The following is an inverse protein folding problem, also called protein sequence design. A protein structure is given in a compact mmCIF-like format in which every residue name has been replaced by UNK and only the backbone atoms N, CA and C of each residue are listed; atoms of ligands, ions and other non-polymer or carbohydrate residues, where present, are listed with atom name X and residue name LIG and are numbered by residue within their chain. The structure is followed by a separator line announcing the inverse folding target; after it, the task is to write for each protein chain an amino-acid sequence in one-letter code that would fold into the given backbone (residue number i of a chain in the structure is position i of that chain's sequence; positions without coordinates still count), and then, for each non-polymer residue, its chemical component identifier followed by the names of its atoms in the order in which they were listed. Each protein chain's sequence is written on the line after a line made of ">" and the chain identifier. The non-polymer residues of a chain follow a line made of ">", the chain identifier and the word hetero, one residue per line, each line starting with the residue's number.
data_IF_978090079052
#
_entry.id   IF_978090079052
#
_cell.length_a   1.000
_cell.length_b   1.000
_cell.length_c   1.000
_cell.angle_alpha   90.00
_cell.angle_beta   90.00
_cell.angle_gamma   90.00
#
_symmetry.space_group_name_H-M   'P 1'
#
loop_
_entity.id
_entity.type
_entity.pdbx_description
1 polymer ?
#
# COMPACT_ATOMS: atom_id res chain seq x y z
N UNK A 1 -12.32 -35.13 49.44
CA UNK A 1 -12.30 -33.75 48.74
C UNK A 1 -11.58 -33.70 47.38
N UNK A 2 -10.90 -34.49 47.11
CA UNK A 2 -9.86 -34.72 45.54
C UNK A 2 -11.37 -34.99 44.18
N UNK A 3 -12.11 -35.43 44.31
CA UNK A 3 -12.95 -35.64 43.35
C UNK A 3 -13.37 -34.90 42.80
N UNK A 4 -14.13 -33.40 43.33
CA UNK A 4 -14.43 -32.33 42.72
C UNK A 4 -13.29 -31.44 41.98
N UNK A 5 -11.86 -31.27 42.68
CA UNK A 5 -10.70 -30.94 41.70
C UNK A 5 -10.66 -31.49 40.59
N UNK A 6 -10.55 -32.64 40.13
CA UNK A 6 -10.53 -33.79 39.29
C UNK A 6 -11.25 -33.27 38.19
N UNK A 7 -12.64 -32.85 38.89
CA UNK A 7 -14.17 -32.34 37.23
C UNK A 7 -13.58 -31.25 37.01
N UNK A 8 -13.29 -30.12 37.77
CA UNK A 8 -12.83 -28.89 37.64
C UNK A 8 -11.13 -29.06 36.39
N UNK A 9 -10.41 -29.81 36.59
CA UNK A 9 -9.31 -29.64 35.67
C UNK A 9 -9.79 -30.20 33.88
N UNK A 10 -10.83 -31.06 34.32
CA UNK A 10 -11.09 -31.34 32.71
C UNK A 10 -11.81 -30.67 31.92
N UNK A 11 -12.57 -29.49 32.49
CA UNK A 11 -13.20 -28.49 31.89
C UNK A 11 -12.40 -27.63 31.23
N UNK A 12 -10.68 -27.43 31.20
CA UNK A 12 -10.11 -26.66 31.24
C UNK A 12 -9.69 -26.96 30.15
N UNK A 13 -8.98 -27.89 29.64
CA UNK A 13 -8.75 -28.41 28.53
C UNK A 13 -9.30 -28.91 27.19
N UNK A 14 -10.84 -28.81 27.24
CA UNK A 14 -11.77 -28.48 25.54
C UNK A 14 -11.78 -27.19 24.97
N UNK A 15 -11.29 -26.55 26.04
CA UNK A 15 -10.96 -24.52 25.04
C UNK A 15 -9.65 -24.30 24.45
N UNK A 16 -8.61 -25.25 24.71
CA UNK A 16 -7.54 -25.08 24.11
C UNK A 16 -7.07 -25.91 22.37
N UNK A 17 -8.43 -26.39 21.65
CA UNK A 17 -8.50 -27.01 20.36
C UNK A 17 -10.02 -25.87 19.61
N UNK A 18 -10.04 -24.61 19.73
CA UNK A 18 -10.69 -24.16 18.26
C UNK A 18 -9.41 -23.31 17.63
N UNK A 19 -8.74 -24.27 16.23
CA UNK A 19 -8.25 -23.41 15.20
C UNK A 19 -8.77 -22.44 14.53
N UNK A 20 -9.63 -21.24 15.04
CA UNK A 20 -10.16 -20.31 14.84
C UNK A 20 -9.42 -19.95 13.89
N UNK A 21 -9.61 -20.28 12.08
CA UNK A 21 -9.41 -19.58 11.05
C UNK A 21 -10.09 -18.29 10.99
N UNK A 22 -9.29 -17.40 11.48
CA UNK A 22 -10.13 -15.66 11.26
C UNK A 22 -10.60 -15.70 9.82
N UNK A 23 -12.02 -15.72 10.03
CA UNK A 23 -12.61 -15.57 8.56
C UNK A 23 -12.47 -14.33 8.34
N UNK A 24 -11.86 -14.02 7.21
CA UNK A 24 -11.58 -12.29 6.79
C UNK A 24 -13.34 -11.55 6.59
N UNK A 25 -13.57 -10.75 7.33
CA UNK A 25 -14.86 -9.94 6.79
C UNK A 25 -14.32 -9.22 5.72
N UNK A 26 -14.89 -8.84 4.46
CA UNK A 26 -14.45 -8.36 3.44
C UNK A 26 -15.39 -6.97 3.85
N UNK A 27 -14.81 -5.54 3.18
CA UNK A 27 -16.27 -4.88 3.08
C UNK A 27 -17.02 -5.46 1.92
N UNK A 28 -18.42 -4.60 1.81
CA UNK A 28 -19.39 -4.87 1.14
C UNK A 28 -19.35 -4.26 -0.11
N UNK A 29 -19.40 -5.13 -1.08
CA UNK A 29 -19.18 -4.06 -2.40
C UNK A 29 -20.30 -4.50 -3.74
N UNK A 30 -21.47 -3.11 -3.30
CA UNK A 30 -23.05 -3.42 -3.98
C UNK A 30 -22.79 -3.34 -5.64
N UNK A 31 -23.70 -4.82 -5.90
CA UNK A 31 -24.00 -5.06 -6.95
C UNK A 31 -25.18 -4.18 -7.58
N UNK A 32 -24.94 -3.64 -8.90
CA UNK A 32 -25.86 -2.93 -9.52
C UNK A 32 -26.37 -3.50 -10.81
N UNK A 33 -27.80 -3.91 -11.06
CA UNK A 33 -27.97 -4.63 -12.69
C UNK A 33 -28.01 -3.71 -13.53
N UNK A 34 -26.69 -4.57 -14.18
CA UNK A 34 -26.07 -3.21 -15.48
C UNK A 34 -25.56 -4.61 -16.35
N UNK A 35 -26.09 -4.42 -17.46
CA UNK A 35 -25.31 -5.63 -18.63
C UNK A 35 -25.31 -4.74 -20.26
N UNK A 36 -24.96 -5.12 -21.46
CA UNK A 36 -23.96 -4.70 -22.28
C UNK A 36 -24.66 -5.61 -23.37
N UNK A 37 -25.06 -5.41 -24.69
CA UNK A 37 -24.70 -6.08 -25.84
C UNK A 37 -23.33 -5.84 -26.48
N UNK A 38 -22.31 -6.71 -26.61
CA UNK A 38 -21.28 -6.52 -27.49
C UNK A 38 -21.10 -7.37 -28.58
N UNK A 39 -21.13 -6.92 -29.70
CA UNK A 39 -21.00 -8.44 -30.98
C UNK A 39 -22.19 -9.43 -30.84
N UNK A 40 -23.33 -8.90 -30.25
CA UNK A 40 -24.37 -9.99 -29.97
C UNK A 40 -24.03 -11.11 -28.91
N UNK A 41 -23.69 -10.27 -27.91
CA UNK A 41 -23.34 -11.36 -26.88
C UNK A 41 -23.50 -10.27 -25.52
N UNK A 42 -24.58 -10.94 -24.32
CA UNK A 42 -25.02 -9.83 -23.44
C UNK A 42 -23.81 -10.25 -22.39
N UNK A 43 -22.95 -9.16 -21.58
CA UNK A 43 -22.44 -8.82 -20.53
C UNK A 43 -22.53 -8.14 -19.68
N UNK A 44 -23.10 -8.75 -18.33
CA UNK A 44 -23.14 -8.50 -16.99
C UNK A 44 -21.80 -7.32 -16.63
N UNK A 45 -22.16 -6.28 -15.78
CA UNK A 45 -21.01 -5.73 -15.18
C UNK A 45 -21.46 -5.21 -13.61
N UNK A 46 -21.59 -5.80 -13.31
CA UNK A 46 -22.61 -5.37 -12.03
C UNK A 46 -21.19 -4.56 -10.96
N UNK A 47 -20.45 -3.97 -11.37
CA UNK A 47 -19.46 -3.04 -10.27
C UNK A 47 -19.16 -1.85 -11.28
N UNK A 48 -19.92 -1.70 -12.50
CA UNK A 48 -19.90 -0.46 -13.52
C UNK A 48 -19.35 0.85 -12.87
N UNK A 49 -20.33 1.01 -11.95
CA UNK A 49 -20.36 2.52 -10.74
C UNK A 49 -19.23 2.80 -10.08
N UNK A 50 -18.33 1.73 -9.91
CA UNK A 50 -16.51 1.82 -9.73
C UNK A 50 -15.82 2.56 -10.90
N UNK A 51 -16.64 2.24 -11.76
CA UNK A 51 -16.24 3.54 -13.13
C UNK A 51 -15.69 4.87 -13.07
N UNK A 52 -16.66 5.22 -12.03
CA UNK A 52 -16.97 7.33 -11.76
C UNK A 52 -15.95 6.95 -10.31
N UNK A 53 -14.97 7.18 -10.18
CA UNK A 53 -13.92 7.01 -9.23
C UNK A 53 -14.01 8.18 -8.48
N UNK A 54 -14.80 9.16 -8.58
CA UNK A 54 -14.84 10.48 -8.23
C UNK A 54 -16.48 10.63 -7.36
N UNK A 55 -17.57 9.92 -7.65
CA UNK A 55 -18.50 9.46 -6.89
C UNK A 55 -18.00 9.12 -5.10
N UNK A 56 -19.50 9.65 -4.69
CA UNK A 56 -19.50 9.76 -2.96
C UNK A 56 -19.13 8.18 -2.43
N UNK A 57 -19.89 7.31 -3.36
CA UNK A 57 -20.07 5.84 -3.33
C UNK A 57 -18.89 5.35 -3.75
N UNK A 58 -18.06 5.55 -4.94
CA UNK A 58 -16.78 5.07 -5.02
C UNK A 58 -15.46 5.08 -4.16
N UNK A 59 -15.35 6.52 -3.40
CA UNK A 59 -14.48 6.84 -2.19
C UNK A 59 -15.04 6.08 -1.06
N UNK A 60 -15.90 6.10 -0.90
CA UNK A 60 -16.92 5.42 0.40
C UNK A 60 -16.22 3.93 -0.24
N UNK A 61 -16.65 3.26 -0.94
CA UNK A 61 -15.60 1.69 -1.03
C UNK A 61 -14.37 1.73 -0.80
N UNK A 62 -13.50 2.86 -1.65
CA UNK A 62 -12.04 2.76 -1.37
C UNK A 62 -11.98 3.03 -0.21
N UNK A 63 -12.14 3.98 0.46
CA UNK A 63 -11.79 4.16 2.08
C UNK A 63 -12.39 2.24 2.78
N UNK A 64 -13.38 2.27 2.94
CA UNK A 64 -13.62 0.96 3.39
C UNK A 64 -12.41 -0.30 3.15
N UNK A 65 -12.21 -0.64 1.67
CA UNK A 65 -11.15 -1.57 1.19
C UNK A 65 -9.88 -0.99 1.57
N UNK A 66 -9.07 0.54 1.72
CA UNK A 66 -8.54 0.63 2.80
C UNK A 66 -8.17 0.26 3.94
N UNK A 67 -9.33 0.60 4.81
CA UNK A 67 -9.11 0.09 6.17
C UNK A 67 -9.33 -0.62 6.35
N UNK A 68 -9.72 -1.31 5.65
CA UNK A 68 -9.60 -3.42 5.92
C UNK A 68 -8.31 -3.80 5.69
N UNK A 69 -7.64 -3.22 4.29
CA UNK A 69 -6.13 -3.84 3.97
C UNK A 69 -5.21 -3.31 4.88
N UNK A 70 -5.40 -1.90 5.54
CA UNK A 70 -4.29 -1.13 6.49
C UNK A 70 -4.71 -2.46 7.94
N UNK A 71 -5.89 -2.70 8.44
CA UNK A 71 -6.17 -3.61 9.57
C UNK A 71 -5.34 -5.10 8.97
N UNK A 72 -5.32 -5.26 8.27
CA UNK A 72 -4.61 -6.30 7.87
C UNK A 72 -3.29 -7.00 8.03
N UNK A 73 -2.77 -5.49 7.25
CA UNK A 73 -1.27 -5.78 6.91
C UNK A 73 -0.92 -5.07 8.40
N UNK A 74 -1.57 -4.27 8.88
CA UNK A 74 -1.14 -3.84 10.16
C UNK A 74 -0.72 -4.76 10.93
N UNK A 75 -1.45 -6.03 10.88
CA UNK A 75 -0.84 -7.36 12.07
C UNK A 75 0.19 -7.53 11.71
N UNK A 76 1.14 -7.66 10.75
CA UNK A 76 2.52 -8.02 10.51
C UNK A 76 3.66 -7.11 11.30
N UNK A 77 3.33 -8.12 12.52
CA UNK A 77 4.55 -7.79 13.69
C UNK A 77 5.87 -7.07 13.11
N UNK A 78 6.32 -7.30 11.07
CA UNK A 78 7.88 -7.14 10.75
C UNK A 78 7.57 -5.78 10.30
N UNK A 79 6.37 -5.74 9.62
CA UNK A 79 6.10 -4.29 9.14
C UNK A 79 7.41 -3.04 9.07
N UNK A 80 7.04 -2.93 10.72
CA UNK A 80 7.98 -1.70 11.00
C UNK A 80 9.57 -1.95 10.69
N UNK A 81 10.03 -3.17 11.00
CA UNK A 81 11.20 -3.60 11.18
C UNK A 81 12.02 -3.87 9.59
N UNK A 82 11.26 -4.11 8.60
CA UNK A 82 10.86 -4.29 7.05
C UNK A 82 11.25 -2.32 6.49
N UNK A 83 10.07 -1.58 6.86
CA UNK A 83 10.02 -0.32 6.99
C UNK A 83 11.62 0.41 6.93
N UNK A 84 11.99 0.51 8.22
CA UNK A 84 13.16 1.03 8.94
C UNK A 84 14.69 0.83 7.89
N UNK A 85 14.34 -0.65 7.72
CA UNK A 85 15.69 -1.41 6.58
C UNK A 85 15.82 -0.83 5.17
N UNK A 86 14.67 -0.86 4.93
CA UNK A 86 14.11 -0.35 3.61
C UNK A 86 14.73 1.55 3.75
N UNK A 87 14.10 2.35 4.62
CA UNK A 87 14.90 3.66 4.80
C UNK A 87 15.86 3.96 4.71
N UNK A 88 16.83 2.74 5.74
CA UNK A 88 18.24 3.28 6.04
C UNK A 88 18.86 2.77 4.72
N UNK A 89 18.54 1.69 3.96
CA UNK A 89 19.04 1.35 2.52
C UNK A 89 18.73 2.69 1.21
N UNK A 90 18.05 3.23 1.47
CA UNK A 90 17.35 4.23 0.40
C UNK A 90 17.64 5.95 0.84
N UNK A 91 17.97 5.82 2.10
CA UNK A 91 18.33 7.15 2.59
C UNK A 91 20.06 7.45 2.18
N UNK A 92 20.34 7.55 1.22
CA UNK A 92 21.29 7.87 1.07
C UNK A 92 21.80 8.89 -0.49
N UNK A 93 22.40 9.49 -0.23
CA UNK A 93 22.73 11.12 -1.44
C UNK A 93 22.81 10.24 -2.85
N UNK A 94 22.22 10.57 -3.84
CA UNK A 94 22.37 9.87 -5.16
C UNK A 94 22.36 11.37 -6.08
N UNK A 95 23.56 11.07 -7.19
CA UNK A 95 23.45 12.12 -8.28
C UNK A 95 23.41 11.24 -9.56
N UNK A 96 22.74 11.85 -10.55
CA UNK A 96 22.89 11.34 -11.86
C UNK A 96 23.57 11.32 -12.95
N UNK A 97 24.09 10.41 -13.70
CA UNK A 97 25.03 10.64 -14.69
C UNK A 97 24.96 12.45 -15.07
N UNK A 98 25.64 12.98 -15.31
CA UNK A 98 26.13 14.12 -16.07
C UNK A 98 26.13 14.65 -17.11
N UNK A 99 24.28 15.33 -17.85
CA UNK A 99 24.83 15.36 -19.35
C UNK A 99 24.89 16.72 -19.78
N UNK A 100 25.15 16.95 -21.09
CA UNK A 100 25.87 18.34 -22.00
C UNK A 100 24.44 18.79 -22.37
N UNK A 101 24.43 20.04 -22.51
CA UNK A 101 23.75 20.28 -23.61
C UNK A 101 23.69 22.08 -23.67
N UNK A 102 24.27 22.59 -24.98
CA UNK A 102 25.42 23.02 -25.33
C UNK A 102 26.96 23.65 -24.11
N UNK A 103 26.63 24.91 -23.90
CA UNK A 103 27.76 24.94 -22.76
C UNK A 103 27.22 24.58 -21.36
N UNK A 104 26.26 24.25 -20.82
CA UNK A 104 26.02 23.59 -19.82
C UNK A 104 25.69 22.60 -19.58
N UNK A 105 25.94 22.14 -18.23
CA UNK A 105 25.70 20.58 -17.42
C UNK A 105 24.17 19.97 -16.58
N UNK A 106 24.01 19.63 -17.22
CA UNK A 106 22.69 19.07 -16.07
C UNK A 106 23.04 17.64 -15.47
N UNK A 107 22.07 17.83 -14.29
CA UNK A 107 22.24 16.17 -13.61
C UNK A 107 20.91 15.98 -12.93
N UNK A 108 20.55 15.10 -12.36
CA UNK A 108 19.69 14.80 -11.14
C UNK A 108 20.57 14.82 -9.37
N UNK A 109 20.26 15.02 -8.29
CA UNK A 109 20.49 14.93 -7.03
C UNK A 109 19.82 15.00 -6.32
N UNK A 110 19.74 13.92 -4.94
CA UNK A 110 18.62 13.60 -4.35
C UNK A 110 19.49 13.47 -2.69
N UNK A 111 19.29 14.49 -1.95
CA UNK A 111 19.79 13.77 -0.25
C UNK A 111 19.48 12.95 -0.06
N UNK A 112 18.76 11.50 -0.49
CA UNK A 112 18.43 10.78 -0.02
C UNK A 112 17.19 10.60 0.73
N UNK A 113 16.57 12.30 1.30
CA UNK A 113 14.99 12.11 2.07
C UNK A 113 14.22 12.93 1.24
N UNK A 114 14.57 13.34 -0.31
CA UNK A 114 13.80 14.45 -0.68
C UNK A 114 12.55 12.90 -1.44
N UNK A 115 11.52 12.95 -1.80
CA UNK A 115 10.66 12.88 -2.32
C UNK A 115 11.02 12.24 -3.98
N UNK A 116 11.21 13.50 -4.54
CA UNK A 116 11.93 13.64 -5.87
C UNK A 116 13.27 14.22 -6.02
N UNK A 117 14.02 13.42 -6.96
CA UNK A 117 15.29 14.12 -6.68
C UNK A 117 15.20 15.34 -8.19
N UNK A 118 15.92 16.58 -7.17
CA UNK A 118 15.91 18.24 -7.84
C UNK A 118 16.66 17.92 -9.74
N UNK A 119 16.84 18.87 -10.35
CA UNK A 119 17.63 19.00 -11.13
C UNK A 119 18.47 20.14 -11.50
N UNK A 120 19.41 20.22 -11.39
CA UNK A 120 20.40 20.95 -11.04
C UNK A 120 21.23 21.60 -12.45
N UNK A 121 21.75 22.47 -12.43
CA UNK A 121 22.20 22.89 -13.59
C UNK A 121 23.54 23.43 -13.45
N UNK A 122 25.22 23.68 -14.41
CA UNK A 122 26.00 24.01 -13.99
C UNK A 122 26.27 25.21 -15.52
N UNK A 123 26.17 26.59 -15.28
CA UNK A 123 26.19 27.25 -16.53
C UNK A 123 27.68 27.33 -16.92
N UNK A 124 28.69 26.99 -16.60
CA UNK A 124 30.07 26.05 -17.13
C UNK A 124 31.02 25.64 -16.06
N UNK A 125 31.99 24.74 -16.82
CA UNK A 125 32.42 24.21 -15.73
C UNK A 125 33.22 24.26 -14.17
N UNK A 126 33.47 25.92 -13.91
CA UNK A 126 34.10 26.33 -12.94
C UNK A 126 32.76 27.02 -12.44
N UNK A 127 31.91 27.18 -12.82
CA UNK A 127 30.46 28.06 -12.39
C UNK A 127 29.41 26.91 -11.19
N UNK A 128 28.97 27.33 -10.20
CA UNK A 128 28.16 27.06 -9.07
C UNK A 128 27.55 26.57 -9.84
N UNK A 129 26.61 25.42 -9.38
CA UNK A 129 25.63 24.63 -9.63
C UNK A 129 24.56 26.06 -8.88
N UNK A 130 23.12 25.55 -9.55
CA UNK A 130 22.01 26.01 -9.32
C UNK A 130 20.50 25.11 -9.76
N UNK A 131 19.59 24.85 -8.37
CA UNK A 131 18.62 23.89 -8.97
C UNK A 131 18.20 24.83 -9.90
N UNK A 132 17.19 23.97 -10.91
CA UNK A 132 16.74 24.45 -12.42
C UNK A 132 14.93 24.23 -12.04
#
# INVERSE_FOLDING_TARGET
>A
MHKKNIFLLGMIILSSCSSQSDKLNYPESKKVDFSETLHGYEIEDAYRWLEEFTSEESIDWMERQNQFTKKFVGKNKFQKSISKNLNTIWSNESISMPYKVKDKTFYYVNDGSWQQSKLMIKDCEDCKERIL
#
